data_IF_620289442734
#
_entry.id   IF_620289442734
#
_cell.length_a   1.000
_cell.length_b   1.000
_cell.length_c   1.000
_cell.angle_alpha   90.00
_cell.angle_beta   90.00
_cell.angle_gamma   90.00
#
_symmetry.space_group_name_H-M   'P 1'
#
loop_
_entity.id
_entity.type
_entity.pdbx_description
1 polymer ?
#
# COMPACT_ATOMS: atom_id res chain seq x y z
N UNK A 1 18.76 5.59 -0.16
CA UNK A 1 18.16 6.58 -1.35
C UNK A 1 18.76 7.51 -2.97
N UNK A 2 20.08 7.56 -2.84
CA UNK A 2 21.02 7.70 -4.05
C UNK A 2 20.56 7.13 -5.82
N UNK A 3 20.06 5.67 -5.28
CA UNK A 3 19.75 5.26 -5.96
C UNK A 3 18.57 5.35 -7.16
N UNK A 4 17.40 5.54 -6.27
CA UNK A 4 15.81 5.85 -6.43
C UNK A 4 16.28 7.40 -7.33
N UNK A 5 16.35 8.32 -7.33
CA UNK A 5 16.33 9.60 -7.34
C UNK A 5 17.07 9.45 -9.18
N UNK A 6 17.97 8.88 -9.36
CA UNK A 6 18.88 8.77 -10.56
C UNK A 6 18.04 7.95 -11.70
N UNK A 7 17.67 7.10 -10.80
CA UNK A 7 16.46 6.06 -12.03
C UNK A 7 15.51 6.77 -12.46
N UNK A 8 14.54 7.62 -11.62
CA UNK A 8 13.68 8.37 -12.23
C UNK A 8 13.87 9.28 -12.80
N UNK A 9 14.86 10.10 -12.90
CA UNK A 9 15.71 11.01 -14.02
C UNK A 9 14.96 10.88 -15.51
N UNK A 10 14.93 9.47 -15.61
CA UNK A 10 15.15 8.96 -17.16
C UNK A 10 13.86 8.58 -17.25
N UNK A 11 12.60 8.63 -16.75
CA UNK A 11 11.16 8.72 -17.09
C UNK A 11 10.92 9.92 -17.05
N UNK A 12 9.63 9.84 -18.86
CA UNK A 12 9.09 11.59 -18.86
C UNK A 12 8.11 11.19 -17.44
N UNK A 13 7.95 12.96 -17.78
CA UNK A 13 7.37 13.36 -16.45
C UNK A 13 5.99 12.97 -16.61
N UNK A 14 5.37 12.42 -17.75
CA UNK A 14 3.99 12.30 -17.63
C UNK A 14 3.70 10.71 -17.01
N UNK A 15 4.57 9.67 -17.02
CA UNK A 15 4.95 8.60 -16.54
C UNK A 15 4.93 8.95 -14.62
N UNK A 16 6.24 9.71 -14.35
CA UNK A 16 6.00 10.19 -13.24
C UNK A 16 4.95 10.50 -12.52
N UNK A 17 4.32 11.41 -13.08
CA UNK A 17 2.66 11.86 -12.86
C UNK A 17 1.74 10.69 -13.11
N UNK A 18 1.51 9.84 -14.16
CA UNK A 18 0.41 8.58 -14.12
C UNK A 18 1.12 7.88 -12.23
N UNK A 19 2.83 7.57 -12.23
CA UNK A 19 3.12 6.90 -10.95
C UNK A 19 2.62 6.96 -9.91
N UNK A 20 3.31 8.63 -9.77
CA UNK A 20 2.64 9.40 -8.33
C UNK A 20 1.10 9.22 -8.08
N UNK A 21 0.31 9.36 -9.00
CA UNK A 21 -1.18 9.39 -8.58
C UNK A 21 -1.68 7.77 -8.21
N UNK A 22 -0.95 6.73 -9.14
CA UNK A 22 -1.43 5.50 -8.73
C UNK A 22 -0.77 4.86 -7.00
N UNK A 23 0.83 5.68 -6.48
CA UNK A 23 0.93 5.79 -5.38
C UNK A 23 0.04 6.17 -4.28
N UNK A 24 -0.19 7.76 -4.59
CA UNK A 24 -1.25 8.44 -3.86
C UNK A 24 -2.40 7.34 -3.72
N UNK A 25 -2.97 7.10 -4.73
CA UNK A 25 -4.07 6.27 -4.27
C UNK A 25 -4.05 5.37 -3.21
N UNK A 26 -2.74 4.61 -3.37
CA UNK A 26 -2.81 3.74 -2.48
C UNK A 26 -2.40 4.01 -0.68
N UNK A 27 -1.80 5.11 -0.31
CA UNK A 27 -1.84 6.04 0.22
C UNK A 27 -2.75 7.10 0.91
N UNK A 28 -3.95 7.27 0.42
CA UNK A 28 -5.04 8.12 0.45
C UNK A 28 -5.91 6.76 1.80
N UNK A 29 -6.16 5.74 1.36
CA UNK A 29 -6.41 4.71 2.49
C UNK A 29 -6.03 3.95 3.05
N UNK A 30 -4.84 4.05 3.89
CA UNK A 30 -3.32 2.75 3.92
C UNK A 30 -3.79 1.90 4.26
N UNK A 31 -3.92 0.60 3.86
CA UNK A 31 -3.72 -0.52 4.81
C UNK A 31 -3.77 -0.87 6.02
N UNK A 32 -2.49 -0.06 6.11
CA UNK A 32 -2.23 -0.36 7.63
C UNK A 32 -3.17 0.17 8.95
N UNK A 33 -3.50 1.45 8.35
CA UNK A 33 -4.65 2.34 9.00
C UNK A 33 -5.84 0.74 9.97
N UNK A 34 -6.50 0.70 8.84
CA UNK A 34 -7.13 -0.54 8.81
C UNK A 34 -7.31 -1.92 9.60
N UNK A 35 -5.38 -2.28 9.21
CA UNK A 35 -5.23 -3.19 9.93
C UNK A 35 -5.30 -2.96 11.67
N UNK A 36 -4.32 -1.63 11.83
CA UNK A 36 -3.95 -1.60 13.22
C UNK A 36 -5.11 -1.31 14.14
N UNK A 37 -6.51 -0.63 13.58
CA UNK A 37 -8.22 -0.59 13.99
C UNK A 37 -8.21 -2.20 14.19
N UNK A 38 -8.02 -3.24 13.74
CA UNK A 38 -8.93 -4.44 14.25
C UNK A 38 -7.63 -4.96 15.27
N UNK A 39 -6.12 -4.75 14.57
CA UNK A 39 -5.10 -5.57 15.90
C UNK A 39 -5.61 -4.65 17.13
N UNK A 40 -5.70 -3.10 17.73
CA UNK A 40 -5.99 -2.70 18.39
C UNK A 40 -7.90 -3.23 19.31
N UNK A 41 -8.97 -3.26 18.06
CA UNK A 41 -10.13 -3.89 18.94
C UNK A 41 -9.58 -5.33 19.35
N UNK A 42 -8.89 -6.31 18.93
CA UNK A 42 -8.73 -7.90 19.70
C UNK A 42 -8.05 -7.10 20.65
N UNK A 43 -6.89 -6.67 20.82
CA UNK A 43 -6.24 -6.47 21.68
C UNK A 43 -6.54 -5.90 23.55
N UNK A 44 -7.59 -4.82 23.00
CA UNK A 44 -8.30 -4.55 23.92
C UNK A 44 -10.09 -4.28 23.21
N UNK A 45 -10.58 -5.47 23.53
CA UNK A 45 -11.83 -5.70 23.22
C UNK A 45 -12.72 -4.69 24.11
N UNK A 46 -12.39 -4.30 25.26
CA UNK A 46 -13.50 -3.56 25.92
C UNK A 46 -13.62 -2.15 25.78
N UNK A 47 -12.69 -1.59 24.56
CA UNK A 47 -12.42 -0.37 24.15
C UNK A 47 -12.63 -0.16 22.95
N UNK A 48 -13.44 -1.04 22.21
CA UNK A 48 -13.39 -0.54 20.71
C UNK A 48 -14.82 -0.23 20.80
N UNK A 49 -15.11 1.27 20.38
CA UNK A 49 -16.93 1.87 20.20
C UNK A 49 -17.09 1.83 18.80
N UNK A 50 -16.88 0.55 18.03
CA UNK A 50 -16.89 0.35 16.77
C UNK A 50 -18.58 -0.59 16.89
N UNK A 51 -19.73 -0.20 16.29
CA UNK A 51 -20.43 -1.00 16.38
C UNK A 51 -20.90 -1.97 16.86
N UNK A 52 -22.80 -2.31 16.90
CA UNK A 52 -23.24 -3.59 18.00
C UNK A 52 -22.69 -4.05 18.53
N UNK A 53 -21.48 -4.99 17.70
CA UNK A 53 -20.65 -6.19 18.40
C UNK A 53 -19.31 -5.70 18.05
N UNK A 54 -18.32 -6.39 18.87
CA UNK A 54 -17.27 -6.70 18.45
C UNK A 54 -16.52 -7.64 16.84
N UNK A 55 -17.53 -8.73 16.89
CA UNK A 55 -17.42 -9.83 15.85
C UNK A 55 -18.53 -9.12 14.54
N UNK A 56 -19.15 -7.89 14.49
CA UNK A 56 -19.69 -7.62 13.52
C UNK A 56 -18.23 -5.80 12.95
N UNK A 57 -18.06 -5.84 14.20
CA UNK A 57 -16.64 -4.62 13.05
C UNK A 57 -15.58 -5.94 12.76
N UNK A 58 -15.16 -6.99 13.00
CA UNK A 58 -14.20 -7.92 12.57
C UNK A 58 -14.71 -8.44 11.14
N UNK A 59 -15.58 -8.54 11.04
CA UNK A 59 -15.82 -8.88 10.44
C UNK A 59 -15.91 -7.94 8.94
N UNK A 60 -16.78 -6.84 9.40
CA UNK A 60 -16.81 -6.09 8.50
C UNK A 60 -15.36 -5.45 8.09
N UNK A 61 -14.57 -5.22 9.05
CA UNK A 61 -12.98 -4.74 8.48
C UNK A 61 -12.76 -6.35 7.93
N UNK A 62 -12.57 -7.35 8.19
CA UNK A 62 -12.00 -8.35 7.00
C UNK A 62 -12.70 -8.44 5.42
N UNK A 63 -14.07 -8.35 5.66
CA UNK A 63 -14.64 -7.64 4.28
C UNK A 63 -13.52 -6.39 3.17
N UNK A 64 -13.57 -5.04 4.08
CA UNK A 64 -13.03 -4.11 3.73
C UNK A 64 -11.42 -4.28 3.21
N UNK A 65 -10.53 -4.48 3.83
CA UNK A 65 -9.47 -5.05 3.93
C UNK A 65 -9.55 -6.02 3.02
N UNK A 66 -10.03 -7.08 2.82
CA UNK A 66 -9.96 -7.87 1.59
C UNK A 66 -10.34 -7.24 0.06
N UNK A 67 -11.37 -6.44 0.10
CA UNK A 67 -11.42 -6.04 -1.20
C UNK A 67 -10.81 -5.24 -1.43
N UNK A 68 -10.34 -4.12 -0.40
CA UNK A 68 -9.12 -2.73 -0.93
C UNK A 68 -7.46 -3.60 -1.34
N UNK A 69 -7.21 -4.72 -0.79
CA UNK A 69 -6.22 -5.31 -1.33
C UNK A 69 -5.94 -5.90 -2.44
N UNK A 70 -7.84 -6.29 -3.17
CA UNK A 70 -7.81 -6.65 -4.86
C UNK A 70 -8.12 -6.04 -5.59
N UNK A 71 -8.60 -4.81 -4.99
CA UNK A 71 -8.22 -3.33 -5.99
C UNK A 71 -7.43 -2.80 -6.21
N UNK A 72 -6.45 -2.96 -5.09
CA UNK A 72 -4.81 -2.51 -4.99
C UNK A 72 -3.92 -3.71 -6.02
N UNK A 73 -4.13 -4.62 -5.92
CA UNK A 73 -3.63 -5.58 -7.13
C UNK A 73 -4.28 -5.54 -8.25
N UNK A 74 -5.45 -5.13 -8.36
CA UNK A 74 -5.55 -4.81 -10.04
C UNK A 74 -5.49 -3.61 -10.35
N UNK A 75 -5.22 -2.26 -9.86
CA UNK A 75 -4.93 -1.09 -10.35
C UNK A 75 -3.51 -1.70 -10.44
N UNK A 76 -2.34 -2.16 -9.29
CA UNK A 76 -0.94 -3.10 -10.08
C UNK A 76 -0.92 -3.11 -11.31
N UNK A 77 -1.50 -3.79 -11.54
CA UNK A 77 -1.32 -4.68 -12.99
C UNK A 77 -1.93 -3.82 -14.28
N UNK A 78 -2.75 -3.17 -13.81
CA UNK A 78 -2.76 -2.28 -14.97
C UNK A 78 -1.92 -1.09 -14.97
N UNK A 79 -1.35 -0.01 -14.10
CA UNK A 79 -0.28 0.63 -14.08
C UNK A 79 0.64 -0.02 -14.40
N UNK A 80 1.34 -1.77 -14.34
CA UNK A 80 2.23 -2.22 -14.97
C UNK A 80 2.16 -2.58 -16.38
N UNK A 81 0.63 -2.53 -16.82
CA UNK A 81 0.68 -2.86 -18.30
C UNK A 81 0.98 -1.24 -19.24
N UNK A 82 0.20 0.00 -18.36
CA UNK A 82 0.81 1.39 -18.95
C UNK A 82 2.07 1.29 -19.27
N UNK A 83 3.02 1.14 -18.47
CA UNK A 83 4.22 1.57 -18.01
C UNK A 83 5.48 0.23 -18.79
N UNK A 84 4.55 -0.76 -19.44
CA UNK A 84 5.29 -1.98 -19.99
C UNK A 84 6.32 -1.40 -20.93
N UNK A 85 6.56 -0.35 -21.66
CA UNK A 85 8.44 -0.04 -22.17
C UNK A 85 8.97 0.38 -20.93
N UNK A 86 9.17 1.12 -19.79
CA UNK A 86 9.44 1.62 -19.21
C UNK A 86 9.85 0.72 -18.09
N UNK A 87 11.29 -0.16 -18.26
CA UNK A 87 11.99 -1.08 -17.33
C UNK A 87 11.85 -0.50 -15.57
N UNK A 88 12.65 0.76 -15.71
CA UNK A 88 12.19 1.47 -14.43
C UNK A 88 11.29 1.20 -13.45
N UNK A 89 10.45 1.85 -14.21
CA UNK A 89 8.92 1.56 -13.07
C UNK A 89 8.40 0.40 -13.01
N UNK A 90 7.98 -0.65 -13.90
CA UNK A 90 8.23 -2.07 -13.88
C UNK A 90 9.25 -2.38 -12.92
N UNK A 91 10.20 -2.51 -12.62
CA UNK A 91 11.02 -2.54 -11.69
C UNK A 91 10.22 -2.15 -10.34
N UNK A 92 10.09 -0.88 -9.99
CA UNK A 92 9.61 -0.22 -8.88
C UNK A 92 8.43 -0.64 -8.11
N UNK A 93 7.13 -1.27 -10.06
CA UNK A 93 6.37 -1.82 -9.08
C UNK A 93 6.12 -3.46 -8.47
N UNK A 94 7.71 -3.96 -8.76
CA UNK A 94 7.72 -5.07 -8.36
C UNK A 94 7.60 -5.06 -6.89
N UNK A 95 8.15 -4.49 -5.85
CA UNK A 95 7.89 -4.79 -4.75
C UNK A 95 6.27 -3.96 -4.11
N UNK A 96 6.10 -3.26 -4.42
CA UNK A 96 4.20 -3.39 -4.39
C UNK A 96 3.55 -4.13 -4.87
N UNK A 97 3.96 -5.22 -5.95
CA UNK A 97 2.93 -6.55 -6.39
C UNK A 97 3.38 -7.47 -5.09
N UNK A 98 4.98 -7.55 -4.73
CA UNK A 98 4.95 -8.51 -3.59
C UNK A 98 4.53 -8.19 -2.80
N UNK A 99 4.51 -7.22 -2.02
CA UNK A 99 4.23 -6.90 -0.82
C UNK A 99 2.58 -6.58 -0.46
N UNK A 100 1.72 -6.94 -1.45
CA UNK A 100 0.21 -7.00 -1.86
C UNK A 100 -0.08 -8.20 -1.47
N UNK A 101 1.15 -9.29 -2.04
CA UNK A 101 0.94 -10.34 -2.28
C UNK A 101 1.23 -11.23 -0.57
N UNK A 102 1.88 -10.87 -0.19
CA UNK A 102 2.25 -11.28 1.34
C UNK A 102 0.97 -10.59 2.11
N UNK A 103 0.35 -9.51 2.32
CA UNK A 103 -0.32 -8.78 3.10
C UNK A 103 -1.52 -9.54 2.75
N UNK A 104 -1.80 -9.91 1.46
CA UNK A 104 -2.89 -10.89 0.89
C UNK A 104 -3.21 -12.01 1.71
N UNK A 105 -1.68 -12.70 1.41
CA UNK A 105 -1.89 -14.25 1.86
C UNK A 105 -1.57 -14.24 3.82
N UNK A 106 -1.30 -12.98 4.33
CA UNK A 106 -1.64 -12.94 5.74
C UNK A 106 -3.10 -12.69 6.01
N UNK A 107 -3.91 -11.74 5.40
CA UNK A 107 -4.87 -11.80 5.31
C UNK A 107 -5.87 -12.86 5.20
N UNK A 108 -5.58 -14.14 4.27
CA UNK A 108 -6.45 -14.68 4.10
C UNK A 108 -5.68 -16.39 4.94
N UNK A 109 -4.26 -16.40 5.46
CA UNK A 109 -4.24 -17.22 6.60
C UNK A 109 -5.13 -16.83 7.86
N UNK A 110 -5.78 -15.71 8.28
CA UNK A 110 -6.86 -15.48 9.28
C UNK A 110 -8.43 -15.93 9.06
N UNK A 111 -8.73 -16.92 10.31
CA UNK A 111 -10.34 -17.34 10.43
C UNK A 111 -10.28 -15.87 10.98
N UNK A 112 -11.70 -15.41 11.09
CA UNK A 112 -12.53 -14.31 11.55
C UNK A 112 -12.76 -14.35 13.07
N UNK A 113 -12.56 -16.00 13.61
CA UNK A 113 -12.93 -16.78 14.87
C UNK A 113 -11.65 -16.96 15.75
N UNK A 114 -10.52 -16.68 15.08
CA UNK A 114 -9.69 -17.68 15.96
C UNK A 114 -8.43 -15.95 15.39
N UNK A 115 -8.60 -14.96 16.15
CA UNK A 115 -7.81 -13.85 15.78
C UNK A 115 -6.46 -14.22 16.99
N UNK A 116 -6.12 -15.68 17.13
CA UNK A 116 -4.54 -15.49 17.74
C UNK A 116 -3.66 -14.96 16.61
N UNK A 117 -3.54 -13.39 16.58
CA UNK A 117 -2.73 -12.69 15.61
C UNK A 117 -1.33 -12.53 16.61
N UNK A 118 -0.62 -13.59 16.45
CA UNK A 118 1.25 -12.68 16.36
C UNK A 118 0.91 -11.98 15.62
N UNK A 119 1.18 -10.54 15.98
CA UNK A 119 1.37 -9.48 15.90
C UNK A 119 1.74 -9.00 14.70
N UNK A 120 2.92 -9.66 14.84
CA UNK A 120 3.95 -10.20 13.77
C UNK A 120 4.10 -10.26 12.30
N UNK A 121 2.62 -10.89 11.94
CA UNK A 121 2.44 -11.10 10.96
C UNK A 121 1.75 -10.79 10.02
N UNK A 122 1.04 -9.68 9.61
CA UNK A 122 0.38 -8.86 9.03
C UNK A 122 1.04 -7.29 9.49
N UNK A 123 1.02 -7.09 10.47
CA UNK A 123 1.77 -5.45 10.37
C UNK A 123 2.50 -5.10 10.35
N UNK A 124 3.71 -6.31 10.22
CA UNK A 124 5.25 -6.04 10.03
C UNK A 124 4.83 -5.76 7.91
N UNK A 125 4.66 -6.83 7.50
CA UNK A 125 4.63 -6.60 6.00
C UNK A 125 3.82 -5.17 5.75
N UNK A 126 2.55 -4.72 5.90
CA UNK A 126 2.17 -3.66 6.05
C UNK A 126 2.94 -2.29 6.41
N UNK A 127 3.63 -2.53 7.26
CA UNK A 127 4.50 -0.89 7.65
C UNK A 127 5.72 -1.06 6.51
N UNK A 128 6.07 -2.42 6.24
CA UNK A 128 7.32 -2.00 5.09
C UNK A 128 6.75 -1.69 3.90
N UNK A 129 5.50 -2.01 3.52
CA UNK A 129 4.81 -1.34 2.38
C UNK A 129 4.73 -0.22 2.30
N UNK A 130 3.97 0.26 3.22
CA UNK A 130 3.46 1.67 3.69
C UNK A 130 5.03 2.75 3.38
N UNK A 131 5.95 2.43 4.27
CA UNK A 131 7.29 3.31 4.30
C UNK A 131 7.75 2.95 2.71
N UNK A 132 8.10 2.00 2.40
CA UNK A 132 8.26 1.76 1.03
C UNK A 132 6.89 3.22 -0.29
N UNK A 133 5.68 2.91 -0.15
CA UNK A 133 4.65 3.64 -0.92
C UNK A 133 5.21 4.79 -0.46
N UNK A 134 5.09 5.35 0.74
CA UNK A 134 5.91 7.15 0.91
C UNK A 134 7.03 7.50 0.32
N UNK A 135 8.21 6.19 0.58
CA UNK A 135 9.57 6.52 0.08
C UNK A 135 10.01 7.15 -1.97
N UNK A 136 8.49 6.39 -2.38
CA UNK A 136 8.33 6.24 -3.95
C UNK A 136 7.45 7.76 -4.05
N UNK A 137 6.62 7.64 -3.20
CA UNK A 137 6.03 9.14 -3.45
C UNK A 137 6.56 10.26 -2.97
N UNK A 138 7.92 10.53 -2.53
CA UNK A 138 8.65 11.24 -2.01
C UNK A 138 9.17 11.56 -2.97
N UNK A 139 10.43 10.40 -3.52
CA UNK A 139 11.22 10.23 -4.66
C UNK A 139 10.34 11.15 -5.93
N UNK A 140 9.28 10.60 -5.79
CA UNK A 140 8.96 11.03 -7.37
C UNK A 140 8.06 12.61 -7.36
N UNK A 141 7.75 13.27 -5.98
CA UNK A 141 7.35 14.17 -5.80
C UNK A 141 8.46 15.25 -6.27
N UNK A 142 9.76 14.76 -5.22
CA UNK A 142 10.94 15.39 -5.11
C UNK A 142 11.81 15.95 -6.94
N UNK A 143 11.05 14.80 -7.50
CA UNK A 143 12.09 15.13 -9.02
C UNK A 143 11.04 15.58 -9.77
N UNK A 144 9.56 15.56 -9.35
CA UNK A 144 8.81 16.68 -10.25
C UNK A 144 9.14 18.23 -10.14
N UNK A 145 9.51 18.20 -8.99
CA UNK A 145 9.74 19.19 -8.29
C UNK A 145 11.03 20.27 -9.24
N UNK A 146 11.76 19.46 -8.87
CA UNK A 146 12.89 19.84 -9.65
C UNK A 146 13.12 19.91 -10.91
N UNK A 147 11.86 19.39 -11.70
CA UNK A 147 12.28 19.34 -13.18
C UNK A 147 11.27 20.87 -13.23
N UNK A 148 10.32 21.26 -12.79
CA UNK A 148 9.50 22.78 -12.55
C UNK A 148 10.61 23.79 -12.73
N UNK A 149 11.46 23.64 -11.38
CA UNK A 149 12.47 24.33 -10.92
C UNK A 149 13.99 24.89 -12.47
N UNK A 150 13.74 23.65 -13.22
CA UNK A 150 14.94 23.96 -14.35
C UNK A 150 14.21 24.58 -15.70
N UNK A 151 12.28 24.80 -15.89
CA UNK A 151 12.15 24.99 -17.07
C UNK A 151 11.27 26.54 -16.57
N UNK A 152 11.68 27.11 -15.61
CA UNK A 152 11.60 28.60 -14.76
C UNK A 152 12.83 29.13 -14.95
#
# INVERSE_FOLDING_TARGET
MSNLSEKLKNCSEQELKDFNYFIDGMLEMPLINAIDEVIDCLEKPDYCEHYDTHWQFLKQSYIFITYRIEDDIKETKEVKTLFKKNSILIDLIKPIEFWLKIIKLSVNFYKCNEWDIKETYIRKPTIDFYHYSNSLHDAIYDELEARKKKND
#
